data_IF_813117624586
#
_entry.id   IF_813117624586
#
_cell.length_a   1.000
_cell.length_b   1.000
_cell.length_c   1.000
_cell.angle_alpha   90.00
_cell.angle_beta   90.00
_cell.angle_gamma   90.00
#
_symmetry.space_group_name_H-M   'P 1'
#
loop_
_entity.id
_entity.type
_entity.pdbx_description
1 polymer ?
#
# COMPACT_ATOMS: atom_id res chain seq x y z
N UNK A 1 0.95 -23.42 -15.79
CA UNK A 1 0.93 -21.83 -15.69
C UNK A 1 0.34 -21.07 -14.13
N UNK A 2 -0.45 -22.40 -13.74
CA UNK A 2 -0.57 -22.17 -12.21
C UNK A 2 -0.13 -21.72 -11.04
N UNK A 3 1.05 -22.62 -11.30
CA UNK A 3 2.31 -22.24 -10.16
C UNK A 3 3.14 -21.12 -10.35
N UNK A 4 3.52 -20.59 -11.07
CA UNK A 4 4.36 -19.47 -11.60
C UNK A 4 3.46 -18.77 -11.57
N UNK A 5 2.32 -17.93 -11.74
CA UNK A 5 1.50 -16.68 -11.38
C UNK A 5 1.46 -17.03 -9.57
N UNK A 6 0.91 -18.68 -8.87
CA UNK A 6 0.77 -17.65 -7.24
C UNK A 6 2.61 -17.67 -6.67
N UNK A 7 3.75 -18.04 -7.61
CA UNK A 7 4.96 -17.55 -6.70
C UNK A 7 5.41 -16.25 -7.11
N UNK A 8 5.20 -16.29 -8.35
CA UNK A 8 5.22 -14.54 -8.80
C UNK A 8 4.20 -13.41 -7.78
N UNK A 9 3.11 -13.75 -7.45
CA UNK A 9 1.95 -13.11 -6.00
C UNK A 9 2.42 -13.33 -4.80
N UNK A 10 3.45 -14.48 -4.46
CA UNK A 10 4.06 -14.35 -3.21
C UNK A 10 5.45 -13.66 -3.16
N UNK A 11 6.10 -13.18 -4.41
CA UNK A 11 7.70 -12.57 -4.34
C UNK A 11 6.90 -11.16 -4.57
N UNK A 12 5.62 -10.72 -4.91
CA UNK A 12 4.91 -9.29 -5.10
C UNK A 12 4.98 -8.81 -3.89
N UNK A 13 4.12 -9.69 -2.99
CA UNK A 13 3.47 -10.05 -1.76
C UNK A 13 4.59 -9.23 -0.10
N UNK A 14 5.74 -10.24 -0.46
CA UNK A 14 7.30 -10.09 -0.03
C UNK A 14 7.04 -8.52 -0.07
N UNK A 15 7.53 -7.92 -1.09
CA UNK A 15 7.94 -6.36 -1.26
C UNK A 15 6.90 -5.46 -0.84
N UNK A 16 5.65 -5.54 -0.76
CA UNK A 16 4.85 -4.74 -0.32
C UNK A 16 4.87 -4.64 1.02
N UNK A 17 5.66 -5.79 1.89
CA UNK A 17 5.26 -6.31 3.55
C UNK A 17 6.52 -4.99 3.58
N UNK A 18 7.46 -5.64 2.95
CA UNK A 18 9.16 -4.38 3.60
C UNK A 18 8.57 -2.88 3.43
N UNK A 19 8.05 -2.48 2.77
CA UNK A 19 6.75 -0.91 2.77
C UNK A 19 5.95 -0.81 4.37
N UNK A 20 5.37 -1.78 4.28
CA UNK A 20 4.23 -1.94 5.87
C UNK A 20 4.95 -2.06 6.95
N UNK A 21 6.39 -2.62 6.79
CA UNK A 21 6.91 -2.80 8.17
C UNK A 21 7.94 -1.29 8.79
N UNK A 22 7.54 -0.24 7.72
CA UNK A 22 8.43 1.31 8.16
C UNK A 22 7.18 1.63 9.12
N UNK A 23 5.68 1.37 8.69
CA UNK A 23 5.11 2.67 9.70
C UNK A 23 5.20 2.00 11.19
N UNK A 24 4.74 2.99 11.90
CA UNK A 24 4.73 2.19 13.19
C UNK A 24 3.49 1.12 13.48
N UNK A 25 3.70 0.25 14.03
CA UNK A 25 2.60 -0.37 14.72
C UNK A 25 1.78 0.12 15.83
N UNK A 26 1.97 0.85 17.02
CA UNK A 26 2.09 1.44 17.71
C UNK A 26 2.19 3.09 18.45
N UNK A 27 1.32 3.64 18.90
CA UNK A 27 1.93 5.04 19.34
C UNK A 27 1.43 5.51 21.04
N UNK A 28 1.72 6.19 20.92
CA UNK A 28 2.03 6.85 22.63
C UNK A 28 1.54 8.05 22.46
N UNK A 29 -0.54 7.94 22.76
CA UNK A 29 -0.70 8.82 22.55
C UNK A 29 -1.43 9.65 23.26
N UNK A 30 -1.68 10.94 23.55
CA UNK A 30 -2.09 11.56 25.29
C UNK A 30 -3.43 12.23 24.84
N UNK A 31 -4.34 11.28 25.50
CA UNK A 31 -5.99 11.82 25.27
C UNK A 31 -6.46 12.06 26.71
N UNK A 32 -7.16 13.28 26.96
CA UNK A 32 -7.74 13.86 28.51
C UNK A 32 -6.79 13.80 29.50
N UNK A 33 -5.80 14.03 28.85
CA UNK A 33 -4.58 14.03 29.60
C UNK A 33 -3.65 13.20 30.29
N UNK A 34 -4.33 11.64 29.93
CA UNK A 34 -3.83 10.44 29.87
C UNK A 34 -2.98 9.87 28.90
N UNK A 35 -2.12 9.46 28.66
CA UNK A 35 -1.11 8.80 28.14
C UNK A 35 -1.39 6.87 27.94
N UNK A 36 -1.63 6.87 26.54
CA UNK A 36 -2.07 5.43 26.16
C UNK A 36 -1.41 4.89 24.83
N UNK A 37 -1.13 3.52 24.67
CA UNK A 37 -0.36 3.10 24.04
C UNK A 37 -1.76 2.24 22.85
N UNK A 38 -1.73 3.15 21.58
CA UNK A 38 -2.99 2.18 20.43
C UNK A 38 -2.18 2.17 19.73
N UNK A 39 -2.70 1.12 18.54
CA UNK A 39 -2.16 0.82 17.75
C UNK A 39 -2.17 1.74 16.57
N UNK A 40 -1.12 2.33 15.64
CA UNK A 40 -1.29 3.35 14.78
C UNK A 40 -2.51 3.81 13.66
N UNK A 41 -3.28 2.55 13.66
CA UNK A 41 -4.29 2.50 13.08
C UNK A 41 -5.79 2.92 13.43
N UNK A 42 -5.88 3.16 14.74
CA UNK A 42 -6.50 3.74 15.66
C UNK A 42 -5.96 5.39 15.55
N UNK A 43 -5.26 5.84 15.42
CA UNK A 43 -4.84 7.35 15.21
C UNK A 43 -6.10 8.24 14.69
N UNK A 44 -6.12 9.33 15.22
CA UNK A 44 -7.22 10.24 14.41
C UNK A 44 -6.68 11.62 14.54
N UNK A 45 -6.96 12.22 13.09
CA UNK A 45 -6.29 13.87 13.64
C UNK A 45 -6.55 14.11 14.47
N UNK A 46 -6.11 15.49 15.20
CA UNK A 46 -6.15 16.08 16.81
C UNK A 46 -5.28 15.17 17.53
N UNK A 47 -5.31 13.76 17.49
CA UNK A 47 -4.44 13.38 18.17
C UNK A 47 -2.63 13.56 18.75
N UNK A 48 -2.57 13.67 20.15
CA UNK A 48 -1.16 14.18 20.49
C UNK A 48 -0.26 13.32 20.55
N UNK A 49 0.83 12.81 19.68
CA UNK A 49 1.61 11.93 20.12
C UNK A 49 2.76 11.83 20.41
N UNK A 50 3.57 11.46 21.31
CA UNK A 50 4.83 11.22 22.08
C UNK A 50 5.48 10.32 21.27
N UNK A 51 6.98 10.85 20.43
CA UNK A 51 7.63 9.99 19.64
C UNK A 51 8.97 9.97 20.43
N UNK A 52 9.46 9.25 20.52
CA UNK A 52 11.24 8.88 21.02
C UNK A 52 11.97 8.26 20.20
N UNK A 53 13.40 9.06 20.20
CA UNK A 53 14.47 8.67 19.12
C UNK A 53 14.26 7.51 18.95
N UNK A 54 14.65 7.29 17.39
CA UNK A 54 14.51 5.69 16.98
C UNK A 54 12.90 5.05 16.62
N UNK A 55 11.89 5.96 16.91
CA UNK A 55 10.73 5.35 16.89
C UNK A 55 10.28 5.97 15.31
N UNK A 56 9.59 5.14 14.96
CA UNK A 56 9.07 5.65 13.42
C UNK A 56 7.89 6.54 13.88
N UNK A 57 7.43 7.87 12.78
CA UNK A 57 6.35 8.51 12.98
C UNK A 57 5.06 7.76 12.55
N UNK A 58 3.64 7.40 13.31
CA UNK A 58 3.15 6.86 12.65
C UNK A 58 1.96 7.68 11.98
N UNK A 59 1.83 8.89 11.74
CA UNK A 59 1.43 9.16 10.78
C UNK A 59 1.64 10.59 10.69
N UNK A 60 0.61 11.21 9.90
CA UNK A 60 1.66 12.90 9.30
C UNK A 60 1.05 13.83 10.20
N UNK A 61 1.94 14.90 11.20
CA UNK A 61 1.46 15.98 11.88
C UNK A 61 2.39 17.15 11.68
N UNK A 62 2.04 17.99 12.61
CA UNK A 62 2.64 18.92 12.88
C UNK A 62 3.33 19.16 14.24
N UNK A 63 5.01 18.90 14.81
CA UNK A 63 5.90 18.91 15.58
C UNK A 63 5.67 20.02 16.67
N UNK A 64 4.58 19.77 17.75
CA UNK A 64 4.13 21.07 18.50
C UNK A 64 5.57 21.63 19.90
N UNK A 65 6.05 20.46 20.40
CA UNK A 65 7.32 20.48 21.07
C UNK A 65 8.29 19.37 20.76
N UNK A 66 9.41 19.66 21.32
CA UNK A 66 10.43 18.85 21.08
C UNK A 66 12.23 19.42 21.01
N UNK A 67 12.82 18.84 21.19
CA UNK A 67 14.55 18.95 21.37
C UNK A 67 15.12 18.32 20.71
N UNK A 68 15.90 19.12 19.85
CA UNK A 68 17.13 18.47 19.24
C UNK A 68 16.58 17.80 18.36
N UNK A 69 15.49 17.45 17.41
CA UNK A 69 14.45 16.85 16.76
C UNK A 69 15.40 16.49 15.75
N UNK A 70 15.95 15.38 15.03
CA UNK A 70 16.08 15.11 13.49
C UNK A 70 15.54 13.79 13.01
N UNK A 71 14.92 13.96 12.47
CA UNK A 71 14.24 12.89 11.14
C UNK A 71 14.90 12.48 9.76
N UNK A 72 14.79 11.10 9.91
CA UNK A 72 15.41 10.76 8.84
C UNK A 72 13.75 10.72 7.71
N UNK A 73 14.03 11.33 6.68
CA UNK A 73 13.37 11.15 5.42
C UNK A 73 13.18 10.95 4.15
N UNK A 74 14.54 9.77 4.24
CA UNK A 74 15.34 9.24 2.89
C UNK A 74 14.48 8.59 2.35
N UNK A 75 13.32 7.88 3.10
CA UNK A 75 12.29 7.39 2.28
C UNK A 75 11.23 8.03 1.74
N UNK A 76 11.00 9.14 1.95
CA UNK A 76 10.55 10.14 1.11
C UNK A 76 10.98 10.73 -0.13
N UNK A 77 12.49 11.36 0.44
CA UNK A 77 13.09 12.46 -0.46
C UNK A 77 13.95 11.42 -1.12
N UNK A 78 14.77 10.68 -0.99
CA UNK A 78 15.89 9.77 -1.60
C UNK A 78 16.84 10.04 -0.92
N UNK A 79 17.03 11.54 0.21
CA UNK A 79 18.11 12.50 0.38
C UNK A 79 18.90 11.54 2.36
N UNK A 80 19.78 11.16 2.24
CA UNK A 80 20.65 10.32 3.35
C UNK A 80 20.57 11.49 4.23
N UNK A 81 20.24 12.71 4.54
CA UNK A 81 21.04 13.71 5.37
C UNK A 81 19.69 13.77 6.03
N UNK A 82 20.18 13.73 7.65
CA UNK A 82 18.77 14.01 8.71
C UNK A 82 18.18 15.31 8.13
N UNK A 83 17.15 15.62 8.39
CA UNK A 83 16.20 16.15 8.47
C UNK A 83 16.14 17.13 9.76
N UNK A 84 16.37 18.63 10.39
CA UNK A 84 16.05 19.72 11.42
C UNK A 84 14.61 19.80 11.54
N UNK A 85 13.94 19.48 12.22
CA UNK A 85 12.10 19.68 12.41
C UNK A 85 12.75 21.04 13.88
N UNK A 86 12.04 22.04 13.74
CA UNK A 86 11.88 22.73 14.74
C UNK A 86 10.54 22.78 14.99
N UNK A 87 9.76 22.86 16.13
CA UNK A 87 8.05 22.85 16.41
C UNK A 87 7.62 23.95 15.98
N UNK A 88 6.35 24.00 16.15
CA UNK A 88 5.38 25.13 15.66
C UNK A 88 5.15 26.06 17.22
N UNK A 89 5.48 27.59 16.83
CA UNK A 89 6.07 28.30 17.99
C UNK A 89 4.15 28.76 18.21
N UNK A 90 4.21 28.65 19.61
CA UNK A 90 2.93 29.11 20.41
C UNK A 90 2.58 30.18 19.94
N UNK A 91 1.21 29.75 19.80
CA UNK A 91 -0.44 31.06 18.72
C UNK A 91 0.44 30.94 17.23
N UNK A 92 1.10 30.51 16.93
CA UNK A 92 0.61 30.17 15.20
C UNK A 92 -0.29 29.38 14.86
N UNK A 93 -0.74 29.59 13.28
CA UNK A 93 -1.92 28.89 13.25
C UNK A 93 -1.52 27.68 12.33
N UNK A 94 -1.78 26.37 12.69
CA UNK A 94 -1.54 25.12 11.84
C UNK A 94 -1.25 25.66 10.07
N UNK A 95 -2.29 26.12 9.55
CA UNK A 95 -2.57 26.80 8.38
C UNK A 95 -1.55 27.52 7.55
N UNK A 96 -0.31 28.01 8.43
CA UNK A 96 1.05 28.65 8.47
C UNK A 96 2.19 27.62 8.51
N UNK A 97 2.21 26.55 8.67
CA UNK A 97 3.17 25.40 9.12
C UNK A 97 4.33 25.42 7.95
N UNK A 98 5.19 25.58 8.49
CA UNK A 98 6.40 25.25 7.16
C UNK A 98 6.83 23.78 7.26
N UNK A 99 7.42 23.36 5.89
CA UNK A 99 7.91 22.05 5.69
C UNK A 99 9.00 21.47 7.13
N UNK A 100 9.37 22.48 7.71
CA UNK A 100 10.48 22.14 8.96
C UNK A 100 9.88 21.93 10.16
N UNK A 101 8.16 22.15 10.13
CA UNK A 101 7.23 21.68 11.24
C UNK A 101 6.63 20.51 10.96
N UNK A 102 6.49 19.94 9.54
CA UNK A 102 5.73 19.28 9.76
C UNK A 102 6.63 18.11 9.74
N UNK A 103 6.07 16.85 10.25
CA UNK A 103 6.85 15.07 9.97
C UNK A 103 5.65 14.00 9.40
N UNK A 104 6.14 13.47 9.04
CA UNK A 104 5.35 12.19 7.87
C UNK A 104 5.57 10.90 8.41
N UNK A 105 4.52 10.26 8.01
CA UNK A 105 4.30 8.47 8.27
C UNK A 105 5.94 8.18 7.76
N UNK A 106 6.31 7.26 8.69
CA UNK A 106 6.97 6.12 8.08
C UNK A 106 8.25 6.62 7.85
N UNK A 107 8.94 7.72 8.07
CA UNK A 107 10.17 8.76 8.35
C UNK A 107 10.28 8.34 9.99
N UNK A 108 11.72 8.68 10.19
CA UNK A 108 11.92 7.82 11.37
C UNK A 108 12.34 9.28 12.44
N UNK A 109 12.43 9.57 13.48
CA UNK A 109 12.94 10.14 14.62
C UNK A 109 14.54 9.63 14.85
N UNK A 110 15.58 10.36 14.57
CA UNK A 110 16.61 9.91 15.03
C UNK A 110 17.06 10.61 16.18
N UNK A 111 17.00 11.83 16.69
CA UNK A 111 18.07 12.13 17.49
C UNK A 111 16.33 13.21 18.13
N UNK A 112 16.53 13.38 19.73
CA UNK A 112 15.46 14.29 20.29
C UNK A 112 14.56 13.71 20.90
N UNK A 113 13.16 14.29 20.96
CA UNK A 113 11.91 13.91 21.28
C UNK A 113 11.19 14.74 20.55
N UNK A 114 9.22 14.31 20.27
CA UNK A 114 9.13 15.02 19.35
C UNK A 114 7.29 14.59 19.95
N UNK A 115 6.81 15.78 20.72
CA UNK A 115 5.37 15.67 20.37
C UNK A 115 4.65 16.48 19.35
N UNK A 116 3.56 15.42 17.95
CA UNK A 116 3.12 15.74 17.46
C UNK A 116 1.78 15.88 17.18
N UNK A 117 1.17 16.95 16.92
CA UNK A 117 -0.46 16.84 16.65
C UNK A 117 -0.53 16.28 15.05
N UNK A 118 -1.49 15.13 15.42
CA UNK A 118 -1.87 14.40 14.18
C UNK A 118 -2.43 15.02 13.40
N UNK A 119 -2.09 15.61 11.84
CA UNK A 119 -3.05 16.02 10.65
C UNK A 119 -4.29 15.34 9.74
N UNK A 120 -3.19 14.17 9.36
CA UNK A 120 -3.32 13.40 8.27
C UNK A 120 -3.14 11.86 8.88
N UNK A 121 -4.35 10.99 8.48
CA UNK A 121 -3.88 9.20 8.77
C UNK A 121 -4.27 8.36 8.13
N UNK A 122 -3.76 7.34 7.85
CA UNK A 122 -3.91 6.41 7.02
C UNK A 122 -3.87 6.87 5.31
N UNK A 123 -4.84 6.53 4.59
CA UNK A 123 -4.51 6.99 3.46
C UNK A 123 -4.31 8.31 2.93
N UNK A 124 -4.96 9.49 3.70
CA UNK A 124 -4.82 10.61 3.75
C UNK A 124 -3.41 11.24 4.43
N UNK A 125 -2.70 10.18 4.57
CA UNK A 125 -0.77 10.45 4.80
C UNK A 125 -0.40 11.04 3.34
N UNK A 126 0.77 11.68 3.40
CA UNK A 126 1.66 11.48 2.54
C UNK A 126 2.15 10.56 1.87
N UNK A 127 2.99 9.37 2.66
CA UNK A 127 3.54 8.44 2.52
C UNK A 127 2.30 7.41 1.89
N UNK A 128 0.93 7.05 2.63
CA UNK A 128 -0.21 6.48 2.62
C UNK A 128 -0.85 6.82 1.09
N UNK A 129 -0.43 7.92 0.32
CA UNK A 129 -0.37 8.34 -0.86
C UNK A 129 0.23 7.78 -1.90
N UNK A 130 1.58 8.21 -1.62
CA UNK A 130 2.52 7.11 -2.06
C UNK A 130 2.68 6.14 -2.38
N UNK A 131 2.25 4.96 -1.08
CA UNK A 131 1.79 3.60 -1.01
C UNK A 131 0.73 3.71 -2.07
N UNK A 132 -0.47 4.11 -2.24
CA UNK A 132 -2.10 4.15 -2.85
C UNK A 132 -1.58 4.62 -4.21
N UNK A 133 -0.64 5.34 -4.83
CA UNK A 133 0.15 5.19 -6.45
C UNK A 133 1.12 4.41 -6.53
N UNK A 134 1.62 3.83 -5.69
CA UNK A 134 2.72 3.38 -6.32
C UNK A 134 2.07 1.47 -6.23
N UNK A 135 0.84 0.76 -5.51
CA UNK A 135 0.16 0.16 -4.76
C UNK A 135 -1.18 -0.20 -6.27
N UNK A 136 -1.45 1.17 -6.31
CA UNK A 136 -2.86 1.48 -6.81
C UNK A 136 -2.49 2.03 -8.39
N UNK A 137 -1.18 0.84 -9.07
CA UNK A 137 -0.65 0.53 -10.30
C UNK A 137 -1.94 -0.47 -10.94
N UNK A 138 -3.09 -0.49 -10.46
CA UNK A 138 -3.70 -1.45 -10.79
C UNK A 138 -3.20 -1.79 -12.51
N UNK A 139 -3.52 -2.96 -12.34
CA UNK A 139 -2.41 -3.99 -13.24
C UNK A 139 -3.65 -3.29 -15.00
N UNK A 140 -3.20 -1.58 -15.29
CA UNK A 140 -3.79 -1.32 -16.55
C UNK A 140 -3.68 -2.61 -17.59
N UNK A 141 -4.28 -3.51 -17.95
CA UNK A 141 -4.16 -4.61 -18.90
C UNK A 141 -3.57 -4.10 -20.02
N UNK A 142 -2.13 -4.31 -20.51
CA UNK A 142 -2.18 -4.06 -21.37
C UNK A 142 -2.89 -4.10 -23.07
N UNK A 143 -2.69 -3.38 -23.90
CA UNK A 143 -3.86 -3.42 -25.04
C UNK A 143 -3.19 -4.84 -25.43
N UNK A 144 -2.30 -5.36 -25.31
CA UNK A 144 -1.66 -6.27 -26.37
C UNK A 144 -2.10 -7.26 -25.10
N UNK A 145 -2.58 -7.78 -23.69
CA UNK A 145 -3.42 -8.58 -23.03
C UNK A 145 -5.02 -8.75 -23.28
N UNK A 146 -5.37 -7.68 -23.23
CA UNK A 146 -6.64 -7.40 -23.77
C UNK A 146 -6.69 -8.28 -25.49
N UNK A 147 -5.81 -8.22 -26.10
CA UNK A 147 -6.35 -8.70 -27.80
C UNK A 147 -5.45 -10.29 -27.64
N UNK A 148 -4.84 -10.66 -26.63
CA UNK A 148 -4.59 -12.32 -26.37
C UNK A 148 -5.63 -12.95 -25.61
N UNK A 149 -6.33 -12.07 -24.83
CA UNK A 149 -7.49 -12.79 -23.39
C UNK A 149 -8.32 -12.84 -24.90
N UNK A 150 -8.82 -11.79 -25.77
CA UNK A 150 -10.01 -11.94 -26.57
C UNK A 150 -9.29 -13.28 -27.92
N UNK A 151 -8.28 -13.04 -28.51
CA UNK A 151 -7.54 -14.36 -29.14
C UNK A 151 -7.99 -15.57 -28.33
N UNK A 152 -7.69 -16.11 -27.70
CA UNK A 152 -7.75 -17.01 -26.72
C UNK A 152 -9.27 -17.47 -26.65
N UNK A 153 -10.21 -16.64 -25.83
CA UNK A 153 -11.47 -16.52 -26.36
C UNK A 153 -11.97 -17.10 -27.21
N UNK A 154 -11.48 -16.87 -28.38
CA UNK A 154 -12.18 -16.77 -29.36
C UNK A 154 -11.59 -18.13 -30.29
N UNK A 155 -10.53 -18.83 -29.61
CA UNK A 155 -9.81 -20.09 -30.11
C UNK A 155 -10.63 -21.25 -29.24
N UNK A 156 -10.73 -20.77 -27.88
CA UNK A 156 -11.61 -22.13 -27.14
C UNK A 156 -12.90 -22.09 -27.53
N UNK A 157 -14.01 -21.04 -28.00
CA UNK A 157 -15.21 -21.33 -28.55
C UNK A 157 -14.97 -21.61 -29.91
N UNK A 158 -14.16 -21.16 -30.89
CA UNK A 158 -14.03 -22.28 -32.26
C UNK A 158 -13.72 -24.10 -31.66
N UNK A 159 -12.69 -24.22 -31.22
CA UNK A 159 -12.89 -25.28 -30.41
C UNK A 159 -14.09 -26.22 -30.00
N UNK A 160 -14.68 -25.48 -28.82
CA UNK A 160 -15.80 -25.98 -28.61
C UNK A 160 -16.82 -26.83 -29.63
N UNK A 161 -16.89 -25.57 -30.44
CA UNK A 161 -17.84 -25.74 -31.60
C UNK A 161 -17.67 -26.58 -32.63
N UNK A 162 -16.19 -26.96 -32.46
CA UNK A 162 -15.67 -27.99 -33.43
C UNK A 162 -15.77 -29.27 -32.52
N UNK A 163 -15.56 -29.49 -32.15
CA UNK A 163 -15.76 -30.75 -31.18
C UNK A 163 -17.54 -31.06 -31.59
N UNK A 164 -18.32 -30.04 -30.67
CA UNK A 164 -19.33 -30.07 -31.08
C UNK A 164 -19.99 -30.57 -32.18
N UNK A 165 -19.47 -30.14 -33.14
CA UNK A 165 -19.58 -30.92 -35.04
C UNK A 165 -19.12 -32.09 -34.59
N UNK A 166 -17.85 -32.36 -34.82
CA UNK A 166 -17.76 -33.74 -34.71
C UNK A 166 -18.33 -34.73 -33.77
N UNK A 167 -18.45 -34.52 -32.66
CA UNK A 167 -19.48 -35.51 -32.39
C UNK A 167 -20.86 -35.86 -32.60
N UNK A 168 -21.78 -34.56 -32.92
CA UNK A 168 -22.87 -34.73 -34.10
C UNK A 168 -22.84 -35.29 -34.85
N UNK A 169 -22.14 -35.05 -35.81
CA UNK A 169 -21.58 -35.98 -37.38
C UNK A 169 -21.32 -37.25 -36.80
N UNK A 170 -20.74 -37.48 -35.68
CA UNK A 170 -20.31 -39.04 -35.19
C UNK A 170 -21.82 -39.88 -34.78
N UNK A 171 -22.38 -38.70 -33.72
CA UNK A 171 -23.43 -39.42 -33.52
C UNK A 171 -25.06 -39.88 -34.40
N UNK A 172 -24.86 -39.03 -35.81
CA UNK A 172 -25.74 -39.02 -36.83
C UNK A 172 -25.43 -40.04 -37.80
N UNK A 173 -24.23 -40.65 -37.89
CA UNK A 173 -23.38 -41.85 -38.45
C UNK A 173 -23.95 -43.51 -37.68
N UNK A 174 -24.26 -42.97 -36.42
CA UNK A 174 -25.16 -44.36 -35.27
C UNK A 174 -23.97 -44.97 -34.85
N UNK A 175 -23.21 -44.10 -34.62
CA UNK A 175 -22.01 -44.34 -33.52
C UNK A 175 -22.31 -44.12 -32.55
N UNK A 176 -21.99 -45.39 -31.03
CA UNK A 176 -22.30 -44.55 -29.60
C UNK A 176 -22.14 -43.58 -29.27
N UNK A 177 -22.85 -42.69 -28.18
CA UNK A 177 -21.90 -41.55 -27.81
C UNK A 177 -20.78 -41.47 -27.02
N UNK A 178 -20.33 -42.77 -26.27
CA UNK A 178 -19.31 -42.69 -25.82
C UNK A 178 -17.94 -42.94 -26.73
N UNK A 179 -18.40 -43.79 -28.22
CA UNK A 179 -17.56 -43.29 -29.22
C UNK A 179 -17.06 -42.25 -29.64
N UNK A 180 -17.88 -41.42 -29.86
CA UNK A 180 -18.08 -40.21 -30.26
C UNK A 180 -17.05 -39.48 -29.49
N UNK A 181 -17.56 -39.50 -27.98
CA UNK A 181 -16.61 -38.62 -27.01
C UNK A 181 -15.20 -38.43 -26.88
N UNK A 182 -14.49 -40.18 -27.04
CA UNK A 182 -13.38 -40.72 -27.18
C UNK A 182 -12.29 -39.92 -27.87
N UNK A 183 -13.33 -39.75 -29.57
CA UNK A 183 -12.58 -39.20 -30.68
C UNK A 183 -12.47 -37.73 -31.18
N UNK A 184 -13.34 -36.85 -30.25
CA UNK A 184 -13.56 -35.76 -30.34
C UNK A 184 -12.31 -34.93 -29.54
#
# INVERSE_FOLDING_TARGET
FIGMDAFLHRRTQASTQGLRSRLASVATVLRDGTRQVLPAAALVPGDLVDVVAGAPFPADGILLAGTGTQADESSLTGESWPVRKSPLPDGEDLVGATESQWVFAGTRLLTGSARVRIGYTGREALYGEIVRLAAGSRRVRTPLQLAIDSLVRVLVVAALVLCAVLAWVRIAQGHGIVDALVSA
#
